data_IF_886919845415
#
_entry.id   IF_886919845415
#
_cell.length_a   1.000
_cell.length_b   1.000
_cell.length_c   1.000
_cell.angle_alpha   90.00
_cell.angle_beta   90.00
_cell.angle_gamma   90.00
#
_symmetry.space_group_name_H-M   'P 1'
#
loop_
_entity.id
_entity.type
_entity.pdbx_description
1 polymer ?
#
# COMPACT_ATOMS: atom_id res chain seq x y z
N UNK A 1 11.35 35.37 -25.97
CA UNK A 1 12.03 34.09 -26.15
C UNK A 1 10.96 32.83 -25.40
N UNK A 2 10.43 32.40 -26.19
CA UNK A 2 9.01 31.33 -25.58
C UNK A 2 10.10 29.85 -25.29
N UNK A 3 8.72 29.12 -24.82
CA UNK A 3 8.59 27.79 -24.58
C UNK A 3 9.56 27.68 -23.31
N UNK A 4 8.92 26.87 -22.10
CA UNK A 4 7.85 26.24 -21.86
C UNK A 4 8.97 24.60 -21.09
N UNK A 5 7.86 24.16 -20.12
CA UNK A 5 6.50 23.94 -19.49
C UNK A 5 7.25 21.90 -19.04
N UNK A 6 6.24 22.04 -18.15
CA UNK A 6 5.86 20.80 -17.45
C UNK A 6 7.58 19.66 -16.82
N UNK A 7 8.05 19.52 -16.08
CA UNK A 7 8.17 17.52 -15.38
C UNK A 7 7.21 16.79 -15.60
N UNK A 8 5.79 16.69 -16.50
CA UNK A 8 5.21 15.79 -16.08
C UNK A 8 5.92 14.51 -16.00
N UNK A 9 5.51 13.96 -14.48
CA UNK A 9 6.33 12.60 -14.32
C UNK A 9 5.36 11.61 -15.29
N UNK A 10 5.48 11.69 -16.12
CA UNK A 10 4.73 10.69 -16.98
C UNK A 10 3.65 9.28 -16.40
N UNK A 11 2.80 9.18 -16.73
CA UNK A 11 2.12 7.87 -16.26
C UNK A 11 3.03 6.60 -16.86
N UNK A 12 3.21 5.79 -16.04
CA UNK A 12 4.17 4.66 -16.43
C UNK A 12 2.89 3.52 -16.68
N UNK A 13 2.68 3.72 -17.99
CA UNK A 13 1.30 2.53 -19.00
C UNK A 13 1.85 1.21 -18.82
N UNK A 14 1.28 0.23 -17.52
CA UNK A 14 0.84 -0.64 -17.48
C UNK A 14 -0.44 -0.81 -18.12
N UNK A 15 -0.33 -1.95 -19.19
CA UNK A 15 -1.54 -2.02 -19.98
C UNK A 15 -2.34 -3.06 -18.72
N UNK A 16 -2.89 -2.13 -17.96
CA UNK A 16 -3.71 -2.95 -16.73
C UNK A 16 -4.58 -2.17 -15.58
N UNK A 17 -5.36 -2.40 -15.30
CA UNK A 17 -6.15 -0.99 -14.18
C UNK A 17 -5.58 -0.63 -13.58
N UNK A 18 -5.73 0.54 -13.27
CA UNK A 18 -4.80 2.10 -12.42
C UNK A 18 -4.84 1.32 -10.96
N UNK A 19 -4.18 1.09 -10.30
CA UNK A 19 -4.17 0.90 -8.80
C UNK A 19 -4.77 1.47 -8.14
N UNK A 20 -5.49 1.35 -7.34
CA UNK A 20 -6.53 2.10 -6.84
C UNK A 20 -5.92 2.33 -4.86
N UNK A 21 -5.25 1.44 -4.56
CA UNK A 21 -4.42 1.09 -3.52
C UNK A 21 -3.01 0.37 -3.41
N UNK A 22 -2.17 1.61 -3.22
CA UNK A 22 -0.55 1.39 -3.01
C UNK A 22 -0.33 0.69 -1.47
N UNK A 23 0.10 -0.21 -1.27
CA UNK A 23 1.21 0.23 0.06
C UNK A 23 2.59 -0.80 -0.13
N UNK A 24 2.92 -0.15 -0.03
CA UNK A 24 4.49 -0.49 -0.43
C UNK A 24 5.34 -0.42 1.31
N UNK A 25 6.45 -1.88 1.30
CA UNK A 25 7.34 -1.59 2.50
C UNK A 25 6.94 -1.73 4.04
N UNK A 26 5.16 -2.40 4.15
CA UNK A 26 4.51 -1.98 5.41
C UNK A 26 5.33 -2.69 6.44
N UNK A 27 5.82 -2.31 7.46
CA UNK A 27 6.16 -2.76 8.49
C UNK A 27 5.60 -2.43 10.08
N UNK A 28 4.76 -3.06 10.44
CA UNK A 28 4.76 -2.76 12.25
C UNK A 28 5.30 -3.75 13.21
N UNK A 29 5.90 -3.05 14.25
CA UNK A 29 5.64 -3.56 15.18
C UNK A 29 5.04 -3.22 16.58
N UNK A 30 4.82 -3.93 17.55
CA UNK A 30 3.85 -3.71 18.85
C UNK A 30 5.23 -4.20 20.13
N UNK A 31 5.73 -2.96 20.63
CA UNK A 31 6.98 -3.50 21.57
C UNK A 31 7.79 -4.55 20.81
N UNK A 32 8.01 -5.52 21.71
CA UNK A 32 8.97 -6.63 20.93
C UNK A 32 8.06 -7.47 20.19
N UNK A 33 7.07 -7.47 19.91
CA UNK A 33 6.81 -7.80 18.26
C UNK A 33 6.54 -7.72 16.70
N UNK A 34 6.65 -8.21 16.22
CA UNK A 34 6.70 -7.76 14.66
C UNK A 34 5.50 -8.38 13.87
N UNK A 35 4.71 -7.66 14.15
CA UNK A 35 3.40 -8.01 13.77
C UNK A 35 2.68 -7.98 11.88
N UNK A 36 4.15 -7.05 11.06
CA UNK A 36 4.13 -7.03 10.10
C UNK A 36 5.73 -6.43 9.55
N UNK A 37 6.06 -7.18 8.35
CA UNK A 37 7.98 -7.54 7.87
C UNK A 37 7.54 -7.24 6.38
N UNK A 38 7.93 -5.87 6.22
CA UNK A 38 8.30 -5.53 4.52
C UNK A 38 6.83 -6.00 3.80
N UNK A 39 6.21 -5.67 4.24
CA UNK A 39 4.75 -6.38 3.45
C UNK A 39 4.03 -5.09 2.39
N UNK A 40 4.31 -5.78 0.69
CA UNK A 40 3.41 -4.62 0.25
C UNK A 40 2.26 -5.12 -0.98
N UNK A 41 1.28 -4.70 -1.43
CA UNK A 41 0.69 -4.64 -1.87
C UNK A 41 -0.48 -4.06 -2.80
N UNK A 42 -0.77 -3.92 -3.68
CA UNK A 42 -1.08 -3.76 -4.83
C UNK A 42 -3.21 -4.06 -5.12
N UNK A 43 -3.59 -2.82 -5.26
CA UNK A 43 -5.22 -3.09 -5.50
C UNK A 43 -5.89 -2.43 -6.75
N UNK A 44 -6.34 -3.18 -7.25
CA UNK A 44 -6.89 -2.50 -8.73
C UNK A 44 -8.39 -2.70 -8.41
N UNK A 45 -9.05 -1.91 -9.14
CA UNK A 45 -10.72 -1.80 -9.66
C UNK A 45 -10.86 -2.59 -10.21
N UNK A 46 -12.21 -2.86 -9.18
CA UNK A 46 -13.04 -4.42 -9.49
C UNK A 46 -12.58 -5.60 -8.66
N UNK A 47 -11.27 -5.93 -8.24
CA UNK A 47 -10.62 -7.24 -7.72
C UNK A 47 -11.00 -7.22 -6.28
N UNK A 48 -11.10 -8.64 -6.36
CA UNK A 48 -11.19 -9.22 -4.59
C UNK A 48 -10.49 -10.10 -4.38
N UNK A 49 -9.70 -9.39 -3.03
CA UNK A 49 -8.83 -10.58 -2.46
C UNK A 49 -9.13 -10.88 -1.41
N UNK A 50 -8.92 -12.13 -1.12
CA UNK A 50 -8.54 -12.88 0.13
C UNK A 50 -7.11 -12.34 1.05
N UNK A 51 -7.52 -12.09 2.49
CA UNK A 51 -6.40 -11.75 2.92
C UNK A 51 -6.32 -13.07 3.99
N UNK A 52 -5.42 -14.08 3.82
CA UNK A 52 -5.43 -15.59 4.71
C UNK A 52 -4.02 -16.01 5.34
N UNK A 53 -4.50 -16.48 6.34
CA UNK A 53 -2.94 -17.19 6.99
C UNK A 53 -3.16 -16.98 8.37
N UNK A 54 -2.52 -17.93 9.44
CA UNK A 54 -2.73 -18.17 10.82
C UNK A 54 -3.49 -16.94 12.08
N UNK A 55 -3.96 -17.18 12.70
CA UNK A 55 -4.12 -16.36 13.93
C UNK A 55 -2.93 -15.70 14.37
N UNK A 56 -2.72 -14.11 14.32
CA UNK A 56 -0.84 -13.73 14.89
C UNK A 56 -0.50 -13.37 13.61
N UNK A 57 -0.68 -14.04 12.41
CA UNK A 57 0.17 -13.72 11.25
C UNK A 57 -0.27 -11.89 10.70
N UNK A 58 -0.75 -10.96 11.40
CA UNK A 58 -0.57 -9.71 10.97
C UNK A 58 -2.03 -9.28 10.20
N UNK A 59 -2.68 -10.02 9.96
CA UNK A 59 -3.76 -10.35 8.85
C UNK A 59 -4.76 -8.76 9.73
N UNK A 60 -5.20 -8.56 10.43
CA UNK A 60 -6.10 -7.62 11.14
C UNK A 60 -5.03 -6.21 11.18
N UNK A 61 -3.89 -6.21 11.54
CA UNK A 61 -2.97 -5.55 11.66
C UNK A 61 -2.50 -4.59 10.13
N UNK A 62 -2.82 -5.21 8.92
CA UNK A 62 -2.35 -4.86 7.59
C UNK A 62 -4.00 -4.22 7.46
N UNK A 63 -5.33 -4.74 7.70
CA UNK A 63 -6.38 -4.31 7.69
C UNK A 63 -6.70 -2.67 8.27
N UNK A 64 -6.11 -2.63 9.49
CA UNK A 64 -6.01 -1.38 10.24
C UNK A 64 -5.48 -0.42 9.89
N UNK A 65 -4.28 -0.64 9.23
CA UNK A 65 -3.08 0.22 8.49
C UNK A 65 -3.91 0.71 6.99
N UNK A 66 -4.69 0.03 6.24
CA UNK A 66 -4.92 0.18 5.26
C UNK A 66 -6.57 0.90 5.13
N UNK A 67 -7.20 0.98 6.29
CA UNK A 67 -8.34 1.71 7.21
C UNK A 67 -7.61 2.93 7.85
N UNK A 68 -6.89 3.14 7.85
CA UNK A 68 -6.28 4.33 8.61
C UNK A 68 -6.30 3.84 9.74
N UNK A 69 -6.82 3.29 10.75
CA UNK A 69 -6.91 3.19 11.98
C UNK A 69 -5.13 2.88 12.42
N UNK A 70 -4.20 2.70 12.13
CA UNK A 70 -3.31 2.81 12.84
C UNK A 70 -2.49 3.52 11.74
N UNK A 71 -1.58 4.78 11.80
CA UNK A 71 -0.90 5.40 11.07
C UNK A 71 0.67 5.49 11.54
N UNK A 72 0.76 5.21 12.55
CA UNK A 72 2.68 4.71 13.07
C UNK A 72 2.75 3.17 12.39
N UNK A 73 3.42 3.46 11.40
CA UNK A 73 4.13 2.22 10.93
C UNK A 73 5.32 3.07 9.53
N UNK A 74 6.04 2.06 9.58
CA UNK A 74 7.10 1.88 8.22
C UNK A 74 6.67 1.93 6.62
N UNK A 75 7.61 2.15 5.39
CA UNK A 75 6.47 2.38 4.53
C UNK A 75 5.25 3.41 3.81
N UNK A 76 5.08 3.13 3.09
CA UNK A 76 3.73 4.46 2.41
C UNK A 76 2.34 3.14 2.03
N UNK A 77 1.42 3.95 2.35
CA UNK A 77 0.15 3.99 1.51
C UNK A 77 -0.66 4.84 0.78
N UNK A 78 -0.40 4.72 -0.29
CA UNK A 78 -1.26 5.78 -1.05
C UNK A 78 -2.75 5.13 -1.96
N UNK A 79 -3.31 6.25 -2.07
CA UNK A 79 -5.08 5.67 -2.88
C UNK A 79 -5.09 7.12 -3.84
N UNK A 80 -5.89 6.61 -5.25
CA UNK A 80 -5.97 7.49 -5.78
C UNK A 80 -7.30 8.20 -5.50
#
# INVERSE_FOLDING_TARGET
>A
MQRAGSITTEDVTADGPTVVLSATGISKRFGGITALSDVSLDLRPGEVHALMGENGAGKSTLMKILSGVYTDYEGTVAID
#
